data_IF_314824346418
#
_entry.id   IF_314824346418
#
_cell.length_a   1.000
_cell.length_b   1.000
_cell.length_c   1.000
_cell.angle_alpha   90.00
_cell.angle_beta   90.00
_cell.angle_gamma   90.00
#
_symmetry.space_group_name_H-M   'P 1'
#
loop_
_entity.id
_entity.type
_entity.pdbx_description
1 polymer ?
#
# COMPACT_ATOMS: atom_id res chain seq x y z
N UNK A 1 68.24 -17.26 0.65
CA UNK A 1 67.71 -16.07 1.32
C UNK A 1 66.36 -16.17 0.79
N UNK A 2 65.28 -16.77 1.11
CA UNK A 2 63.80 -16.87 0.55
C UNK A 2 63.07 -15.92 1.06
N UNK A 3 62.42 -14.80 -0.52
CA UNK A 3 61.75 -13.87 -0.15
C UNK A 3 60.05 -14.33 0.26
N UNK A 4 59.90 -14.33 1.29
CA UNK A 4 58.37 -14.78 1.75
C UNK A 4 57.45 -13.66 1.26
N UNK A 5 56.63 -13.11 0.32
CA UNK A 5 56.18 -12.55 -0.15
C UNK A 5 54.23 -12.97 0.80
N UNK A 6 54.33 -12.02 1.24
CA UNK A 6 52.76 -11.89 2.01
C UNK A 6 51.51 -11.93 0.83
N UNK A 7 50.31 -12.60 1.22
CA UNK A 7 49.41 -12.50 0.09
C UNK A 7 48.32 -11.10 0.25
N UNK A 8 48.88 -10.45 -0.78
CA UNK A 8 47.91 -8.72 -0.76
C UNK A 8 46.34 -9.16 -0.16
N UNK A 9 45.82 -8.18 0.59
CA UNK A 9 44.84 -8.24 0.69
C UNK A 9 43.65 -7.72 -0.65
N UNK A 10 42.87 -8.24 -1.33
CA UNK A 10 42.24 -7.79 -1.94
C UNK A 10 41.29 -6.44 -1.67
N UNK A 11 42.23 -5.32 -2.34
CA UNK A 11 41.47 -4.12 -1.93
C UNK A 11 40.10 -3.94 -2.17
N UNK A 12 39.10 -3.04 -1.19
CA UNK A 12 37.82 -2.78 -1.02
C UNK A 12 37.18 -2.34 -3.00
N UNK A 13 38.32 -1.93 -3.64
CA UNK A 13 37.41 -2.21 -4.90
C UNK A 13 36.98 -3.43 -5.61
N UNK A 14 37.10 -4.77 -4.90
CA UNK A 14 36.63 -5.73 -5.71
C UNK A 14 35.53 -6.41 -5.01
N UNK A 15 35.01 -5.65 -4.45
CA UNK A 15 33.12 -5.73 -3.83
C UNK A 15 32.50 -5.43 -4.85
N UNK A 16 32.22 -6.62 -5.96
CA UNK A 16 31.17 -6.23 -6.68
C UNK A 16 29.78 -5.67 -5.24
N UNK A 17 29.15 -4.55 -6.45
CA UNK A 17 28.24 -3.65 -5.60
C UNK A 17 26.83 -5.04 -6.11
N UNK A 18 26.57 -5.76 -5.16
CA UNK A 18 24.90 -6.72 -6.03
C UNK A 18 24.31 -5.51 -5.98
N UNK A 19 23.82 -5.36 -6.54
CA UNK A 19 22.58 -4.83 -7.68
C UNK A 19 21.51 -5.78 -7.04
N UNK A 20 20.09 -5.43 -6.16
CA UNK A 20 19.49 -5.80 -5.75
C UNK A 20 18.61 -6.70 -7.03
N UNK A 21 18.45 -7.91 -7.10
CA UNK A 21 17.48 -8.84 -8.13
C UNK A 21 16.51 -8.07 -8.53
N UNK A 22 15.99 -8.61 -9.84
CA UNK A 22 14.67 -8.27 -9.59
C UNK A 22 13.44 -8.65 -8.56
N UNK A 23 14.20 -9.98 -8.47
CA UNK A 23 13.48 -10.88 -7.35
C UNK A 23 13.66 -10.14 -5.70
N UNK A 24 14.58 -9.65 -5.49
CA UNK A 24 14.56 -9.31 -4.84
C UNK A 24 13.78 -8.49 -3.84
N UNK A 25 13.41 -6.97 -5.29
CA UNK A 25 12.94 -6.17 -5.12
C UNK A 25 11.33 -6.09 -5.47
N UNK A 26 10.90 -7.46 -5.80
CA UNK A 26 9.90 -7.50 -5.53
C UNK A 26 9.19 -8.30 -4.40
N UNK A 27 9.93 -8.93 -3.79
CA UNK A 27 9.69 -9.70 -2.64
C UNK A 27 9.96 -8.67 -1.40
N UNK A 28 10.54 -7.73 -1.41
CA UNK A 28 10.22 -6.45 -0.90
C UNK A 28 9.48 -5.44 -0.53
N UNK A 29 8.86 -5.28 -2.08
CA UNK A 29 7.55 -4.79 -2.50
C UNK A 29 6.47 -5.51 -1.51
N UNK A 30 6.40 -6.48 -1.97
CA UNK A 30 5.19 -7.84 -1.26
C UNK A 30 5.41 -7.89 -0.06
N UNK A 31 6.71 -7.59 1.10
CA UNK A 31 6.56 -8.16 2.52
C UNK A 31 6.25 -6.49 3.05
N UNK A 32 6.19 -5.20 2.07
CA UNK A 32 6.34 -4.00 2.38
C UNK A 32 4.26 -4.10 2.50
N UNK A 33 4.14 -4.39 1.30
CA UNK A 33 2.51 -4.49 0.98
C UNK A 33 1.61 -5.08 2.39
N UNK A 34 1.98 -6.33 2.97
CA UNK A 34 1.32 -7.33 3.57
C UNK A 34 1.48 -6.68 4.96
N UNK A 35 2.81 -6.28 4.90
CA UNK A 35 3.55 -5.53 6.63
C UNK A 35 2.03 -4.28 7.01
N UNK A 36 2.26 -3.42 5.79
CA UNK A 36 1.27 -2.66 5.53
C UNK A 36 -0.51 -2.28 6.05
N UNK A 37 -0.49 -3.53 5.44
CA UNK A 37 -1.83 -4.46 5.91
C UNK A 37 -2.71 -3.68 4.37
N UNK A 38 -2.25 -4.08 3.42
CA UNK A 38 -2.89 -4.15 1.96
C UNK A 38 -3.77 -5.19 1.87
N UNK A 39 -2.71 -5.99 2.19
CA UNK A 39 -3.48 -7.85 2.06
C UNK A 39 -3.39 -8.26 3.82
N UNK A 40 -4.55 -8.51 4.14
CA UNK A 40 -4.77 -8.71 5.71
C UNK A 40 -4.26 -9.91 5.59
N UNK A 41 -4.40 -10.61 6.82
CA UNK A 41 -4.30 -12.00 7.22
C UNK A 41 -5.42 -12.59 6.95
N UNK A 42 -5.02 -13.84 6.16
CA UNK A 42 -6.10 -15.01 5.40
C UNK A 42 -6.76 -14.00 3.97
N UNK A 43 -6.14 -13.11 3.68
CA UNK A 43 -6.18 -12.90 2.43
C UNK A 43 -5.91 -13.33 1.05
N UNK A 44 -6.29 -12.94 0.56
CA UNK A 44 -5.64 -13.68 -1.25
C UNK A 44 -4.70 -12.74 -1.96
N UNK A 45 -3.88 -12.94 -2.22
CA UNK A 45 -2.66 -12.08 -2.93
C UNK A 45 -3.47 -12.33 -4.76
N UNK A 46 -3.31 -11.45 -5.67
CA UNK A 46 -3.75 -11.38 -7.02
C UNK A 46 -2.45 -12.71 -7.42
N UNK A 47 -3.41 -13.41 -8.78
CA UNK A 47 -2.99 -14.15 -9.06
C UNK A 47 -1.53 -13.79 -10.08
N UNK A 48 -0.59 -14.97 -9.89
CA UNK A 48 0.52 -14.43 -10.71
C UNK A 48 0.81 -13.20 -11.87
N UNK A 49 -0.08 -13.68 -13.02
CA UNK A 49 -0.29 -13.01 -14.13
C UNK A 49 -0.78 -11.54 -14.03
N UNK A 50 -1.24 -11.59 -12.90
CA UNK A 50 -2.07 -10.18 -12.55
C UNK A 50 -0.98 -9.66 -11.48
N UNK A 51 -0.17 -9.93 -10.64
CA UNK A 51 1.39 -9.17 -10.16
C UNK A 51 2.20 -9.06 -11.20
N UNK A 52 2.33 -10.10 -11.89
CA UNK A 52 3.62 -10.00 -13.12
C UNK A 52 2.69 -8.36 -14.04
N UNK A 53 1.95 -8.00 -14.50
CA UNK A 53 1.06 -6.94 -14.96
C UNK A 53 1.57 -5.93 -13.98
N UNK A 54 0.67 -5.80 -12.94
CA UNK A 54 1.34 -4.66 -12.10
C UNK A 54 2.06 -4.71 -11.36
N UNK A 55 3.50 -4.94 -11.22
CA UNK A 55 4.53 -4.78 -11.04
C UNK A 55 5.71 -4.73 -12.47
N UNK A 56 5.28 -4.45 -13.74
CA UNK A 56 5.99 -4.68 -14.72
C UNK A 56 7.33 -5.64 -14.49
N UNK A 57 6.71 -7.37 -14.46
CA UNK A 57 7.96 -8.12 -14.50
C UNK A 57 7.45 -9.37 -14.85
N UNK A 58 8.38 -10.32 -15.24
CA UNK A 58 8.14 -11.66 -15.76
C UNK A 58 7.62 -12.35 -14.89
N UNK A 59 6.36 -13.50 -15.33
CA UNK A 59 5.70 -14.58 -14.41
C UNK A 59 6.82 -15.57 -13.61
N UNK A 60 7.99 -15.53 -13.72
CA UNK A 60 9.09 -16.50 -13.41
C UNK A 60 9.76 -15.76 -12.45
N UNK A 61 9.32 -14.54 -12.34
CA UNK A 61 9.91 -13.35 -11.13
C UNK A 61 9.52 -13.48 -10.54
N UNK A 62 8.17 -13.12 -10.19
CA UNK A 62 6.85 -12.86 -9.34
C UNK A 62 6.64 -14.27 -8.68
N UNK A 63 6.69 -15.45 -9.49
CA UNK A 63 6.66 -16.84 -8.27
C UNK A 63 7.84 -16.89 -7.62
N UNK A 64 9.41 -16.47 -7.83
CA UNK A 64 10.28 -16.73 -7.78
C UNK A 64 10.15 -15.57 -5.96
N UNK A 65 9.61 -14.81 -5.95
CA UNK A 65 9.24 -13.69 -4.65
C UNK A 65 8.30 -14.50 -3.97
N UNK A 66 7.34 -14.56 -4.59
CA UNK A 66 6.09 -15.29 -3.98
C UNK A 66 6.51 -16.81 -3.13
N UNK A 67 7.68 -17.43 -3.70
CA UNK A 67 8.06 -18.48 -3.34
C UNK A 67 8.63 -18.45 -1.83
N UNK A 68 9.83 -17.62 -2.01
CA UNK A 68 10.45 -16.74 -0.64
C UNK A 68 9.65 -16.47 0.34
N UNK A 69 8.47 -15.79 -0.18
CA UNK A 69 7.52 -15.40 1.08
C UNK A 69 6.64 -16.15 1.92
N UNK A 70 6.68 -17.42 1.13
CA UNK A 70 6.25 -18.99 1.44
C UNK A 70 7.81 -19.46 2.34
N UNK A 71 8.64 -19.37 2.13
CA UNK A 71 9.87 -19.99 2.64
C UNK A 71 10.13 -19.30 3.94
N UNK A 72 9.75 -17.77 4.28
CA UNK A 72 9.91 -16.80 5.26
C UNK A 72 8.62 -17.08 6.56
N UNK A 73 7.40 -17.79 5.86
CA UNK A 73 6.05 -17.58 6.50
C UNK A 73 5.13 -16.47 6.40
N UNK A 74 5.53 -16.08 5.57
CA UNK A 74 4.82 -14.80 5.27
C UNK A 74 3.12 -15.25 4.44
N UNK A 75 3.35 -15.93 3.88
CA UNK A 75 2.38 -16.34 2.76
C UNK A 75 2.30 -18.18 2.82
N UNK A 76 1.00 -18.68 2.67
CA UNK A 76 0.99 -20.31 2.54
C UNK A 76 0.36 -20.43 1.18
N UNK A 77 0.58 -21.51 0.08
CA UNK A 77 0.36 -21.89 -1.04
C UNK A 77 -1.14 -22.87 -1.15
N UNK A 78 -2.29 -22.51 -1.45
CA UNK A 78 -3.75 -23.15 -1.54
C UNK A 78 -3.77 -23.83 -3.02
N UNK A 79 -3.54 -25.28 -3.06
CA UNK A 79 -3.85 -25.95 -4.08
C UNK A 79 -5.11 -26.16 -4.67
N UNK A 80 -5.86 -26.35 -6.08
CA UNK A 80 -7.33 -26.60 -6.61
C UNK A 80 -7.84 -25.41 -6.82
N UNK A 81 -9.86 -25.75 -6.85
CA UNK A 81 -10.63 -24.61 -7.12
C UNK A 81 -10.59 -23.19 -5.45
N UNK A 82 -9.94 -22.28 -5.81
CA UNK A 82 -9.99 -21.51 -5.10
C UNK A 82 -8.20 -21.58 -4.90
N UNK A 83 -7.09 -22.10 -5.55
CA UNK A 83 -5.67 -22.10 -5.14
C UNK A 83 -5.11 -20.49 -5.20
N UNK A 84 -4.13 -20.18 -4.64
CA UNK A 84 -3.54 -18.79 -4.80
C UNK A 84 -2.44 -18.96 -3.25
N UNK A 85 -1.76 -17.85 -3.39
CA UNK A 85 -1.63 -17.74 -2.15
C UNK A 85 -2.06 -16.45 -1.16
N UNK A 86 -2.30 -17.13 -0.09
CA UNK A 86 -2.47 -16.63 1.17
C UNK A 86 -1.82 -15.92 2.11
N UNK A 87 -1.91 -14.56 3.04
CA UNK A 87 -1.32 -13.79 3.65
C UNK A 87 -1.52 -15.04 4.87
N UNK A 88 -0.67 -15.40 5.80
CA UNK A 88 -0.34 -15.93 7.07
C UNK A 88 -1.06 -15.03 8.25
N UNK A 89 -1.97 -15.59 9.14
CA UNK A 89 -2.14 -14.91 10.70
C UNK A 89 -1.07 -14.32 11.58
N UNK A 90 -0.23 -15.34 11.27
CA UNK A 90 0.59 -15.24 12.72
C UNK A 90 2.03 -15.69 12.04
N UNK A 91 2.91 -14.71 11.86
CA UNK A 91 4.15 -14.77 11.16
C UNK A 91 5.05 -15.26 12.38
N UNK A 92 6.27 -16.43 11.87
CA UNK A 92 7.17 -16.51 12.67
C UNK A 92 7.96 -14.81 13.22
N UNK A 93 8.72 -15.36 14.17
CA UNK A 93 9.78 -13.82 15.19
C UNK A 93 10.73 -13.47 14.10
N UNK A 94 11.05 -14.67 13.44
CA UNK A 94 12.18 -14.45 12.46
C UNK A 94 12.15 -13.60 11.37
N UNK A 95 10.13 -13.78 10.90
CA UNK A 95 9.63 -12.64 9.71
C UNK A 95 9.64 -11.27 10.08
N UNK A 96 9.12 -11.12 11.50
CA UNK A 96 9.48 -9.35 12.28
C UNK A 96 11.14 -9.05 11.84
N UNK A 97 11.85 -9.53 11.48
CA UNK A 97 13.02 -8.49 11.56
C UNK A 97 13.15 -8.56 9.85
N UNK A 98 12.75 -9.48 9.44
CA UNK A 98 13.17 -9.23 7.88
C UNK A 98 11.93 -7.87 7.58
N UNK A 99 10.34 -8.14 7.92
CA UNK A 99 9.58 -6.83 7.18
C UNK A 99 10.39 -5.63 7.88
N UNK A 100 11.09 -5.53 9.18
CA UNK A 100 11.35 -4.47 10.09
C UNK A 100 12.47 -3.92 9.33
N UNK A 101 13.67 -4.63 8.74
CA UNK A 101 14.98 -4.31 8.37
C UNK A 101 14.17 -3.54 6.41
N UNK A 102 13.55 -4.67 5.85
CA UNK A 102 12.81 -3.68 4.24
C UNK A 102 11.91 -2.84 4.97
N UNK A 103 11.38 -2.43 5.80
CA UNK A 103 10.77 -0.84 5.74
C UNK A 103 11.63 -0.06 6.54
N UNK A 104 12.75 -0.50 7.15
CA UNK A 104 13.55 0.37 7.44
C UNK A 104 14.31 0.99 6.08
N UNK A 105 14.64 0.17 5.50
CA UNK A 105 15.62 0.62 4.46
C UNK A 105 14.66 1.83 3.56
N UNK A 106 13.41 1.92 3.23
CA UNK A 106 12.88 2.32 2.31
C UNK A 106 11.99 3.53 3.62
N UNK A 107 12.13 3.86 4.40
CA UNK A 107 11.43 4.63 5.43
C UNK A 107 11.05 6.01 4.37
N UNK A 108 12.33 6.95 3.93
CA UNK A 108 12.51 7.79 3.79
C UNK A 108 11.63 8.07 2.19
N UNK A 109 11.50 6.56 1.38
CA UNK A 109 11.52 6.62 0.62
C UNK A 109 9.53 6.56 0.54
N UNK A 110 9.13 6.03 1.23
CA UNK A 110 7.59 6.01 1.43
C UNK A 110 7.11 7.02 1.83
N UNK A 111 7.92 8.23 3.33
CA UNK A 111 7.77 9.11 3.51
C UNK A 111 7.05 10.38 2.08
N UNK A 112 8.23 10.55 1.57
CA UNK A 112 8.21 10.94 0.57
C UNK A 112 7.40 11.20 -0.47
N UNK A 113 6.51 9.82 -1.01
CA UNK A 113 5.53 9.11 -1.34
C UNK A 113 4.30 9.12 -1.22
N UNK A 114 4.06 9.12 0.65
CA UNK A 114 2.99 9.55 1.22
C UNK A 114 2.08 10.87 0.88
N UNK A 115 3.83 11.63 0.97
CA UNK A 115 3.34 13.42 0.76
C UNK A 115 3.25 13.52 0.02
N UNK A 116 3.55 13.38 -0.90
CA UNK A 116 3.11 13.36 -2.80
C UNK A 116 1.70 12.74 -2.94
N UNK A 117 1.44 11.57 -2.45
CA UNK A 117 -0.12 11.22 -2.54
C UNK A 117 -0.91 12.08 -2.02
N UNK A 118 -0.49 12.75 -0.77
CA UNK A 118 -1.73 13.53 -0.25
C UNK A 118 -1.36 14.49 -0.09
N UNK A 119 -1.03 15.17 -0.96
CA UNK A 119 -0.85 16.48 -2.24
C UNK A 119 -1.69 16.09 -3.32
N UNK A 120 -1.65 14.97 -3.62
CA UNK A 120 -2.01 15.01 -5.50
C UNK A 120 -3.85 14.58 -4.81
N UNK A 121 -3.52 13.63 -3.86
CA UNK A 121 -4.86 13.22 -3.18
C UNK A 121 -5.92 14.85 -2.79
N UNK A 122 -5.38 15.43 -2.30
CA UNK A 122 -6.14 17.13 -1.98
C UNK A 122 -6.77 17.72 -3.29
N UNK A 123 -5.62 17.88 -4.04
CA UNK A 123 -5.83 18.21 -5.30
C UNK A 123 -7.08 17.99 -6.20
N UNK A 124 -6.93 16.31 -6.22
CA UNK A 124 -8.00 15.62 -6.94
C UNK A 124 -9.39 15.99 -6.47
N UNK A 125 -9.55 15.65 -4.68
CA UNK A 125 -10.24 16.12 -3.87
C UNK A 125 -11.17 17.64 -4.28
N UNK A 126 -10.37 18.51 -4.53
CA UNK A 126 -10.48 20.07 -4.90
C UNK A 126 -11.16 20.14 -5.73
N UNK A 127 -10.34 19.05 -7.10
CA UNK A 127 -11.14 18.89 -8.28
C UNK A 127 -12.23 18.92 -8.42
N UNK A 128 -12.93 17.62 -7.86
CA UNK A 128 -14.04 16.99 -7.75
C UNK A 128 -15.22 17.57 -7.02
N UNK A 129 -14.79 18.45 -6.50
CA UNK A 129 -15.46 19.67 -5.84
C UNK A 129 -16.26 21.13 -6.50
N UNK A 130 -15.08 20.71 -7.54
CA UNK A 130 -15.10 22.26 -8.42
C UNK A 130 -16.01 22.10 -9.84
N UNK A 131 -16.10 20.57 -9.74
CA UNK A 131 -16.39 20.13 -11.25
C UNK A 131 -17.86 19.09 -10.82
N UNK A 132 -17.81 18.49 -10.12
CA UNK A 132 -19.26 17.14 -10.13
C UNK A 132 -20.34 18.05 -10.51
N UNK A 133 -21.10 16.75 -10.68
CA UNK A 133 -22.53 17.08 -11.37
C UNK A 133 -23.09 16.71 -10.44
N UNK A 134 -24.45 16.74 -10.34
CA UNK A 134 -25.23 16.36 -9.22
C UNK A 134 -25.69 14.84 -9.45
N UNK A 135 -25.16 13.92 -10.96
CA UNK A 135 -24.95 12.64 -10.58
C UNK A 135 -23.61 12.05 -10.04
N UNK A 136 -22.82 12.84 -9.87
CA UNK A 136 -21.50 12.34 -9.20
C UNK A 136 -21.90 12.41 -7.71
N UNK A 137 -22.35 13.27 -7.15
CA UNK A 137 -22.93 13.84 -5.41
C UNK A 137 -23.49 12.35 -5.32
N UNK A 138 -24.64 12.21 -5.69
CA UNK A 138 -25.50 10.46 -5.78
C UNK A 138 -24.93 9.43 -6.04
N UNK A 139 -23.64 9.61 -6.72
CA UNK A 139 -22.86 8.51 -6.77
C UNK A 139 -22.45 8.33 -5.50
N UNK A 140 -21.29 9.58 -5.25
CA UNK A 140 -20.74 9.46 -4.20
C UNK A 140 -20.87 9.21 -2.68
N UNK A 141 -22.51 9.78 -2.44
CA UNK A 141 -23.58 9.17 -1.56
C UNK A 141 -23.61 8.02 -1.30
N UNK A 142 -23.84 7.26 -2.61
CA UNK A 142 -23.88 5.72 -2.14
C UNK A 142 -22.95 4.57 -2.32
N UNK A 143 -21.96 5.24 -2.65
CA UNK A 143 -20.46 4.91 -2.30
C UNK A 143 -20.17 4.87 -0.99
N UNK A 144 -19.91 6.10 -0.12
CA UNK A 144 -20.23 6.63 1.13
C UNK A 144 -21.61 5.54 1.75
N UNK A 145 -22.29 5.15 1.58
CA UNK A 145 -23.57 4.53 2.48
C UNK A 145 -23.06 2.86 2.17
N UNK A 146 -22.43 2.61 0.93
CA UNK A 146 -21.77 1.23 1.25
C UNK A 146 -21.19 0.58 2.09
N UNK A 147 -20.30 1.95 2.17
CA UNK A 147 -18.76 1.84 3.08
C UNK A 147 -19.35 1.89 4.36
N UNK A 148 -20.13 2.69 5.00
CA UNK A 148 -20.81 2.94 6.33
C UNK A 148 -21.61 1.34 6.79
N UNK A 149 -22.25 0.73 5.46
CA UNK A 149 -22.89 -0.43 6.05
C UNK A 149 -21.67 -1.85 5.57
N UNK A 150 -20.22 -1.68 5.31
CA UNK A 150 -20.22 -2.87 5.08
C UNK A 150 -19.61 -3.48 6.14
N UNK A 151 -19.51 -4.58 6.35
CA UNK A 151 -18.44 -5.46 7.30
C UNK A 151 -17.10 -5.08 7.75
N UNK A 152 -16.62 -5.11 8.95
CA UNK A 152 -15.23 -5.24 9.21
C UNK A 152 -13.82 -5.82 7.82
N UNK A 153 -13.30 -5.32 7.66
CA UNK A 153 -11.94 -5.82 6.73
C UNK A 153 -12.44 -5.54 5.92
N UNK A 154 -11.90 -7.06 4.85
CA UNK A 154 -12.45 -7.12 3.60
C UNK A 154 -13.74 -6.13 3.10
N UNK A 155 -14.49 -6.44 2.97
CA UNK A 155 -15.73 -5.45 2.72
C UNK A 155 -15.07 -4.54 2.94
N UNK A 156 -14.93 -3.49 3.90
CA UNK A 156 -14.96 -2.28 4.32
C UNK A 156 -13.60 -1.93 3.83
N UNK A 157 -12.51 -2.35 3.10
CA UNK A 157 -11.59 -1.80 2.59
C UNK A 157 -12.30 -1.84 0.78
N UNK A 158 -13.00 -2.92 0.31
CA UNK A 158 -13.66 -3.19 -0.93
C UNK A 158 -14.56 -1.87 -1.36
N UNK A 159 -14.98 -1.34 -0.27
CA UNK A 159 -15.77 -0.01 -0.31
C UNK A 159 -15.37 1.17 -0.40
N UNK A 160 -14.54 1.37 0.44
CA UNK A 160 -13.66 2.63 0.08
C UNK A 160 -12.92 2.70 -0.45
N UNK A 161 -12.39 1.37 -1.38
CA UNK A 161 -11.28 1.75 -2.77
C UNK A 161 -12.68 2.32 -3.90
N UNK A 162 -13.59 1.79 -4.10
CA UNK A 162 -15.07 2.24 -4.54
C UNK A 162 -14.96 3.67 -4.63
N UNK A 163 -15.29 3.93 -3.32
CA UNK A 163 -15.53 5.48 -2.87
C UNK A 163 -14.79 6.54 -2.79
N UNK A 164 -13.16 5.96 -3.44
CA UNK A 164 -12.02 6.88 -3.63
C UNK A 164 -12.04 7.11 -5.14
N UNK A 165 -12.36 5.92 -5.76
CA UNK A 165 -12.82 5.82 -7.21
C UNK A 165 -13.57 6.30 -7.58
N UNK A 166 -14.84 7.01 -7.27
CA UNK A 166 -15.67 7.49 -7.45
C UNK A 166 -15.72 9.18 -6.89
N UNK A 167 -14.88 9.72 -6.16
CA UNK A 167 -14.17 11.06 -6.20
C UNK A 167 -13.40 11.14 -7.39
N UNK A 168 -12.52 10.45 -7.76
CA UNK A 168 -11.84 10.61 -8.76
C UNK A 168 -12.34 10.88 -10.22
N UNK A 169 -13.08 10.01 -9.85
CA UNK A 169 -14.44 9.99 -11.25
C UNK A 169 -14.83 11.39 -11.36
N UNK A 170 -15.37 12.16 -10.45
CA UNK A 170 -16.30 12.85 -10.14
C UNK A 170 -15.04 14.35 -10.24
N UNK A 171 -13.62 14.27 -10.42
CA UNK A 171 -12.84 15.50 -10.77
C UNK A 171 -13.14 15.78 -12.05
N UNK A 172 -13.29 14.68 -13.27
CA UNK A 172 -13.63 15.19 -14.56
C UNK A 172 -12.12 15.22 -15.33
N UNK A 173 -11.57 14.58 -14.69
CA UNK A 173 -10.07 14.63 -15.24
C UNK A 173 -9.09 13.55 -14.71
N UNK A 174 -9.26 13.16 -16.08
CA UNK A 174 -8.49 11.51 -16.28
C UNK A 174 -7.38 11.45 -16.10
N UNK A 175 -6.34 12.69 -16.23
CA UNK A 175 -5.23 12.59 -15.88
C UNK A 175 -4.71 12.82 -14.37
N UNK A 176 -5.51 13.45 -13.67
CA UNK A 176 -4.87 13.72 -12.60
C UNK A 176 -5.29 12.48 -11.83
N UNK A 177 -6.39 11.56 -11.78
CA UNK A 177 -7.07 10.48 -11.93
C UNK A 177 -5.71 9.43 -11.84
N UNK A 178 -5.04 9.28 -13.47
CA UNK A 178 -4.45 8.50 -13.44
C UNK A 178 -2.75 8.80 -12.69
N UNK A 179 -2.44 9.84 -12.46
CA UNK A 179 -1.14 10.72 -11.82
C UNK A 179 -1.48 9.79 -10.16
N UNK A 180 -3.05 10.10 -10.02
CA UNK A 180 -2.83 9.24 -8.41
C UNK A 180 -2.83 8.17 -8.60
N UNK A 181 -3.07 7.07 -9.48
CA UNK A 181 -3.43 6.00 -9.14
C UNK A 181 -1.90 5.28 -9.57
N UNK A 182 -1.05 5.84 -10.54
CA UNK A 182 0.18 5.32 -10.34
C UNK A 182 1.00 5.54 -9.69
N UNK A 183 1.19 6.95 -8.83
CA UNK A 183 1.56 7.13 -8.09
C UNK A 183 1.04 6.25 -6.25
N UNK A 184 -0.19 5.85 -6.16
CA UNK A 184 -0.79 5.02 -5.15
C UNK A 184 0.04 3.53 -5.57
N UNK A 185 0.33 3.34 -6.50
CA UNK A 185 0.93 1.94 -7.38
C UNK A 185 2.30 2.08 -6.64
N UNK A 186 2.47 2.83 -6.30
CA UNK A 186 4.36 2.63 -6.10
C UNK A 186 4.84 2.46 -4.39
N UNK A 187 3.61 2.78 -3.98
CA UNK A 187 3.22 2.53 -2.41
C UNK A 187 2.69 0.78 -2.04
N UNK A 188 1.43 0.87 -2.84
CA UNK A 188 0.79 -0.43 -2.95
C UNK A 188 0.59 -1.51 -4.38
N UNK A 189 0.92 -2.41 -4.21
CA UNK A 189 0.60 -3.22 -5.22
C UNK A 189 -0.40 -3.89 -5.88
N UNK A 190 -1.66 -3.62 -5.28
CA UNK A 190 -2.70 -3.28 -6.52
C UNK A 190 -4.31 -2.83 -5.75
N UNK A 191 -3.85 -2.47 -4.92
CA UNK A 191 -5.18 -1.04 -4.55
C UNK A 191 -5.03 0.25 -4.71
N UNK A 192 -6.44 0.47 -5.16
CA UNK A 192 -5.95 2.08 -5.32
C UNK A 192 -6.50 2.97 -3.79
N UNK A 193 -6.67 1.72 -3.13
CA UNK A 193 -7.36 2.28 -1.68
C UNK A 193 -6.14 2.75 -0.50
N UNK A 194 -6.64 2.90 0.88
CA UNK A 194 -6.17 3.32 1.64
C UNK A 194 -5.74 1.62 2.40
N UNK A 195 -4.38 1.85 2.82
CA UNK A 195 -3.28 0.74 3.56
C UNK A 195 -4.71 0.27 4.94
N UNK A 196 -4.91 -0.67 5.54
CA UNK A 196 -5.73 -1.42 6.50
C UNK A 196 -5.60 -1.62 7.78
N UNK A 197 -4.32 -1.60 8.08
CA UNK A 197 -3.32 -1.70 9.43
C UNK A 197 -3.41 -3.40 9.66
N UNK A 198 -3.11 -3.57 11.21
CA UNK A 198 -3.83 -4.72 11.97
C UNK A 198 -5.09 -4.67 12.31
N UNK A 199 -5.29 -6.17 12.84
CA UNK A 199 -6.40 -6.57 13.06
C UNK A 199 -7.29 -6.16 14.34
N UNK A 200 -5.98 -5.94 15.16
CA UNK A 200 -6.23 -5.24 16.44
C UNK A 200 -6.47 -3.86 16.44
N UNK A 201 -6.24 -3.18 15.63
CA UNK A 201 -6.43 -1.53 15.46
C UNK A 201 -7.46 -1.31 14.10
N UNK A 202 -7.44 -1.95 13.36
CA UNK A 202 -8.63 -1.91 11.79
C UNK A 202 -9.73 -1.07 12.01
N UNK A 203 -10.80 -2.09 12.79
CA UNK A 203 -11.87 -0.87 13.87
C UNK A 203 -12.30 0.51 14.22
N UNK A 204 -10.77 0.53 14.78
CA UNK A 204 -11.00 2.30 15.63
C UNK A 204 -10.40 3.29 14.02
N UNK A 205 -9.79 2.32 13.03
CA UNK A 205 -9.24 3.27 11.81
C UNK A 205 -9.98 2.99 10.97
N UNK A 206 -11.08 2.11 10.95
CA UNK A 206 -12.14 2.26 9.92
C UNK A 206 -13.32 3.65 10.40
N UNK A 207 -13.58 3.35 11.73
CA UNK A 207 -14.41 4.18 12.44
C UNK A 207 -13.82 6.09 12.11
N UNK A 208 -12.58 6.28 12.29
CA UNK A 208 -11.92 6.92 11.60
C UNK A 208 -12.11 7.34 10.53
N UNK A 209 -12.09 7.24 9.33
CA UNK A 209 -12.03 7.17 7.94
C UNK A 209 -13.35 7.40 7.92
N UNK A 210 -14.75 6.51 8.37
CA UNK A 210 -15.98 6.81 8.14
C UNK A 210 -16.09 8.22 8.27
N UNK A 211 -16.17 8.71 9.62
CA UNK A 211 -15.93 10.39 9.69
C UNK A 211 -15.14 11.59 9.14
N UNK A 212 -13.92 10.94 8.82
CA UNK A 212 -13.53 11.47 7.75
C UNK A 212 -14.11 11.41 5.86
N UNK A 213 -14.56 10.49 5.55
CA UNK A 213 -14.96 10.71 4.29
C UNK A 213 -16.50 11.12 4.67
N UNK A 214 -17.33 11.14 5.52
CA UNK A 214 -18.53 12.07 5.52
C UNK A 214 -18.23 13.08 5.58
N UNK A 215 -17.42 13.80 5.92
CA UNK A 215 -16.98 15.12 6.00
C UNK A 215 -16.86 15.43 4.95
N UNK A 216 -15.48 14.73 4.06
CA UNK A 216 -15.43 14.88 2.28
C UNK A 216 -16.62 14.53 1.57
N UNK A 217 -17.52 14.14 1.53
CA UNK A 217 -18.53 13.66 0.65
C UNK A 217 -19.30 15.21 0.80
N UNK A 218 -19.64 15.69 2.16
CA UNK A 218 -20.35 16.75 2.20
C UNK A 218 -19.66 18.14 1.65
N UNK A 219 -17.65 18.10 1.85
CA UNK A 219 -17.57 19.37 1.14
C UNK A 219 -17.28 19.58 -0.27
N UNK A 220 -17.16 18.19 -0.72
CA UNK A 220 -17.59 17.68 -2.46
C UNK A 220 -19.08 18.55 -2.60
N UNK A 221 -19.44 17.62 -2.25
CA UNK A 221 -21.12 17.88 -2.61
C UNK A 221 -21.57 19.48 -2.54
N UNK A 222 -20.98 20.04 -1.54
CA UNK A 222 -21.47 21.48 -1.13
C UNK A 222 -20.34 22.67 -2.32
N UNK A 223 -19.26 21.98 -3.16
CA UNK A 223 -18.31 22.59 -3.68
C UNK A 223 -17.70 23.44 -2.98
N UNK A 224 -16.73 23.00 -1.53
CA UNK A 224 -15.89 24.08 -0.82
C UNK A 224 -14.75 23.09 -1.42
N UNK A 225 -13.97 23.67 -2.64
CA UNK A 225 -12.92 22.77 -2.71
C UNK A 225 -11.43 22.81 -2.00
N UNK A 226 -11.20 23.99 -1.35
CA UNK A 226 -10.42 23.95 0.29
C UNK A 226 -10.99 23.55 0.81
N UNK A 227 -11.71 23.02 1.94
CA UNK A 227 -12.21 22.10 2.65
C UNK A 227 -11.95 20.99 1.85
N UNK A 228 -12.30 20.79 0.88
CA UNK A 228 -12.03 19.12 0.24
C UNK A 228 -10.96 18.60 0.10
N UNK A 229 -9.52 19.51 -0.57
CA UNK A 229 -8.60 19.33 -0.30
C UNK A 229 -7.95 19.48 1.16
N UNK A 230 -8.25 20.19 2.29
CA UNK A 230 -7.26 20.53 3.53
C UNK A 230 -7.97 18.29 4.00
N UNK A 231 -9.31 18.02 4.07
CA UNK A 231 -9.87 17.06 4.77
C UNK A 231 -9.36 15.77 3.89
N UNK A 232 -8.87 16.26 2.34
CA UNK A 232 -8.02 14.80 2.24
C UNK A 232 -6.71 14.46 2.28
N UNK A 233 -5.79 15.60 2.32
CA UNK A 233 -4.91 15.68 2.69
C UNK A 233 -4.44 14.93 4.17
N UNK A 234 -5.57 15.30 4.81
CA UNK A 234 -5.27 14.89 6.68
C UNK A 234 -5.89 13.35 6.34
N UNK A 235 -6.55 12.98 5.42
CA UNK A 235 -7.21 11.57 5.66
C UNK A 235 -6.31 11.00 4.83
N UNK A 236 -5.30 10.76 3.83
CA UNK A 236 -3.99 10.55 3.33
C UNK A 236 -2.94 10.13 4.15
N UNK A 237 -2.77 10.98 5.65
CA UNK A 237 -1.89 10.67 5.99
C UNK A 237 -1.62 9.54 6.73
N UNK A 238 -3.52 9.01 7.14
CA UNK A 238 -3.49 7.53 7.50
C UNK A 238 -2.60 6.53 7.21
N UNK A 239 -2.08 6.63 6.03
CA UNK A 239 -1.76 5.57 5.31
C UNK A 239 0.13 6.06 5.67
N UNK A 240 0.79 6.83 5.89
CA UNK A 240 1.81 6.68 6.88
C UNK A 240 1.96 6.31 8.10
N UNK A 241 0.84 6.59 8.69
CA UNK A 241 0.43 6.50 10.47
C UNK A 241 0.54 5.27 10.04
N UNK A 242 -0.16 4.13 9.55
CA UNK A 242 -0.17 3.37 9.17
C UNK A 242 1.45 2.18 8.90
N UNK A 243 2.34 3.10 8.19
CA UNK A 243 3.67 2.27 8.17
C UNK A 243 4.65 2.67 9.19
N UNK A 244 4.22 4.08 9.92
CA UNK A 244 5.00 3.97 11.17
C UNK A 244 4.60 3.00 12.17
N UNK A 245 3.48 2.84 12.28
CA UNK A 245 2.66 1.81 13.37
C UNK A 245 3.72 0.45 13.13
N UNK A 246 3.47 0.22 11.71
CA UNK A 246 3.77 -1.38 11.57
C UNK A 246 5.70 -1.25 11.65
N UNK A 247 5.94 -0.16 11.67
CA UNK A 247 7.66 0.23 11.79
C UNK A 247 8.31 -0.29 13.50
N UNK A 248 6.99 0.70 13.91
CA UNK A 248 7.20 0.77 15.16
C UNK A 248 7.13 -1.06 15.95
N UNK A 249 6.32 -1.64 15.35
CA UNK A 249 5.88 -3.07 15.86
C UNK A 249 6.96 -3.84 15.51
N UNK A 250 7.95 -3.84 14.47
CA UNK A 250 8.82 -4.73 13.94
C UNK A 250 10.61 -4.39 14.87
N UNK A 251 10.32 -3.23 15.55
CA UNK A 251 11.17 -2.98 16.64
C UNK A 251 12.08 -1.62 15.99
N UNK A 252 11.72 -1.38 14.46
CA UNK A 252 12.17 -0.05 13.72
C UNK A 252 12.52 1.32 14.62
N UNK A 253 11.19 1.55 14.18
CA UNK A 253 11.58 2.94 15.21
C UNK A 253 10.83 2.85 16.70
N UNK A 254 11.60 3.83 17.50
CA UNK A 254 11.54 4.05 18.78
C UNK A 254 10.36 5.25 18.85
N UNK A 255 9.88 5.16 19.89
CA UNK A 255 8.62 6.92 20.45
C UNK A 255 9.75 7.27 20.53
#
# INVERSE_FOLDING_TARGET
MAHNGAPATPGLLHQQLETPSRVDEITDRLITAIAIGEYLPGARLPVERDLATSLGAGRMTVRAALARLVERGLLETRRGRGGGSYVLDQWPESSTDVVGRTLRARLDELRDRCDAICRLQGTVCRAAAESRSEHDVSVLHTRFEAYRTADSGLDAQQADSRFHLAIMDAAHNDVLKQLLLDLKATVSIGAPAHLWGEPSTMRSMELRALREHEQLVRAIADGRGDDADELARHHGAIDFELITTAMRRAGVLTD
#
